data_IF_322165210372
#
_entry.id   IF_322165210372
#
_cell.length_a   1.000
_cell.length_b   1.000
_cell.length_c   1.000
_cell.angle_alpha   90.00
_cell.angle_beta   90.00
_cell.angle_gamma   90.00
#
_symmetry.space_group_name_H-M   'P 1'
#
loop_
_entity.id
_entity.type
_entity.pdbx_description
1 polymer ?
#
# COMPACT_ATOMS: atom_id res chain seq x y z
N UNK A 1 3.89 -45.18 -2.15
CA UNK A 1 4.87 -44.90 -0.72
C UNK A 1 4.87 -45.89 0.31
N UNK A 2 5.94 -46.54 0.10
CA UNK A 2 6.36 -48.00 0.60
C UNK A 2 6.53 -47.73 2.31
N UNK A 3 5.67 -48.74 3.00
CA UNK A 3 5.28 -48.48 4.22
C UNK A 3 7.05 -49.45 5.04
N UNK A 4 7.28 -48.49 5.68
CA UNK A 4 8.11 -49.43 6.63
C UNK A 4 8.43 -50.37 6.68
N UNK A 5 7.07 -51.38 7.50
CA UNK A 5 6.56 -52.38 7.80
C UNK A 5 6.60 -53.46 6.22
N UNK A 6 7.09 -53.53 5.30
CA UNK A 6 7.44 -54.06 4.37
C UNK A 6 9.16 -54.13 3.92
N UNK A 7 9.65 -53.36 4.75
CA UNK A 7 11.10 -53.58 4.28
C UNK A 7 11.60 -55.27 5.58
N UNK A 8 12.69 -55.91 4.89
CA UNK A 8 13.88 -56.72 6.01
C UNK A 8 13.91 -55.64 7.01
N UNK A 9 13.94 -56.92 8.17
CA UNK A 9 14.38 -56.22 9.15
C UNK A 9 15.43 -55.36 9.86
N UNK A 10 16.72 -56.10 8.67
CA UNK A 10 18.00 -55.25 8.67
C UNK A 10 18.32 -54.09 8.62
N UNK A 11 16.98 -53.74 7.60
CA UNK A 11 17.22 -52.36 7.07
C UNK A 11 16.41 -51.15 6.87
N UNK A 12 15.53 -51.53 7.97
CA UNK A 12 14.58 -50.84 8.21
C UNK A 12 15.06 -49.51 9.66
N UNK A 13 15.97 -49.79 10.60
CA UNK A 13 16.32 -49.03 10.94
C UNK A 13 17.36 -47.34 10.71
N UNK A 14 17.86 -48.17 9.43
CA UNK A 14 18.68 -47.02 8.36
C UNK A 14 17.60 -46.37 7.73
N UNK A 15 16.52 -46.85 7.25
CA UNK A 15 15.40 -46.16 6.47
C UNK A 15 14.49 -45.35 7.92
N UNK A 16 14.07 -46.10 8.61
CA UNK A 16 13.80 -45.02 9.66
C UNK A 16 14.68 -43.86 10.51
N UNK A 17 15.21 -44.09 10.46
CA UNK A 17 16.88 -42.71 10.43
C UNK A 17 16.54 -41.65 9.19
N UNK A 18 16.78 -42.37 8.19
CA UNK A 18 16.88 -41.25 7.00
C UNK A 18 15.58 -40.76 6.64
N UNK A 19 13.87 -41.37 6.81
CA UNK A 19 13.03 -40.84 7.13
C UNK A 19 12.93 -40.11 8.20
N UNK A 20 13.39 -39.71 9.26
CA UNK A 20 13.16 -38.82 10.57
C UNK A 20 13.96 -37.64 10.26
N UNK A 21 15.63 -37.84 9.66
CA UNK A 21 16.31 -36.65 8.89
C UNK A 21 15.78 -36.04 8.02
N UNK A 22 15.04 -36.49 7.06
CA UNK A 22 14.47 -36.10 6.03
C UNK A 22 13.03 -35.32 6.30
N UNK A 23 12.11 -35.71 7.12
CA UNK A 23 11.35 -34.89 8.34
C UNK A 23 11.49 -33.81 9.18
N UNK A 24 12.76 -33.93 9.68
CA UNK A 24 13.67 -32.87 10.37
C UNK A 24 14.04 -31.78 10.00
N UNK A 25 14.43 -32.06 8.80
CA UNK A 25 14.90 -30.91 8.02
C UNK A 25 13.96 -30.46 6.90
N UNK A 26 13.36 -31.12 6.35
CA UNK A 26 11.92 -30.46 6.13
C UNK A 26 11.20 -29.52 7.15
N UNK A 27 10.88 -29.64 8.59
CA UNK A 27 10.61 -28.88 9.29
C UNK A 27 11.22 -27.67 9.66
N UNK A 28 12.41 -28.04 9.87
CA UNK A 28 13.46 -26.85 9.55
C UNK A 28 13.39 -25.65 9.27
N UNK A 29 13.43 -26.10 7.51
CA UNK A 29 13.74 -25.45 6.29
C UNK A 29 12.10 -24.58 6.82
N UNK A 30 10.91 -24.68 7.00
CA UNK A 30 9.82 -24.22 7.19
C UNK A 30 9.42 -23.34 8.38
N UNK A 31 10.63 -23.60 9.40
CA UNK A 31 10.72 -22.65 10.14
C UNK A 31 11.07 -21.71 9.76
N UNK A 32 12.51 -21.97 9.89
CA UNK A 32 13.70 -20.74 9.15
C UNK A 32 13.43 -20.01 7.93
N UNK A 33 12.28 -20.84 7.17
CA UNK A 33 11.69 -19.30 6.26
C UNK A 33 10.33 -19.03 6.56
N UNK A 34 10.18 -19.18 7.41
CA UNK A 34 8.66 -18.49 8.90
C UNK A 34 9.04 -17.34 9.06
N UNK A 35 10.75 -16.94 9.65
CA UNK A 35 11.12 -16.17 10.26
C UNK A 35 11.23 -15.09 9.33
N UNK A 36 11.92 -15.24 7.66
CA UNK A 36 12.33 -14.33 6.89
C UNK A 36 11.38 -13.26 6.10
N UNK A 37 10.37 -13.51 6.39
CA UNK A 37 9.23 -12.60 5.65
C UNK A 37 7.81 -11.29 6.32
N UNK A 38 8.63 -11.11 7.75
CA UNK A 38 8.31 -10.15 8.76
C UNK A 38 8.74 -9.06 7.49
N UNK A 39 8.54 -8.25 5.88
CA UNK A 39 8.70 -7.17 5.76
C UNK A 39 8.32 -6.28 6.97
N UNK A 40 8.85 -5.06 6.81
CA UNK A 40 8.69 -3.95 8.40
C UNK A 40 7.18 -3.48 7.42
N UNK A 41 6.76 -2.95 8.40
CA UNK A 41 5.20 -1.85 7.83
C UNK A 41 6.16 -0.91 6.84
N UNK A 42 7.20 -0.61 6.98
CA UNK A 42 7.66 0.53 6.14
C UNK A 42 7.98 -0.01 5.08
N UNK A 43 8.61 -0.91 4.45
CA UNK A 43 9.06 -2.06 3.55
C UNK A 43 8.09 -2.09 2.79
N UNK A 44 6.85 -2.73 3.37
CA UNK A 44 5.36 -2.80 2.81
C UNK A 44 4.82 -1.70 2.45
N UNK A 45 4.83 -0.65 2.87
CA UNK A 45 4.46 0.83 2.53
C UNK A 45 5.29 1.19 1.46
N UNK A 46 6.49 0.87 1.34
CA UNK A 46 7.70 1.57 0.33
C UNK A 46 7.16 0.63 -1.06
N UNK A 47 7.05 -0.65 -1.00
CA UNK A 47 6.82 -1.30 -1.72
C UNK A 47 5.34 -1.49 -2.67
N UNK A 48 4.33 -1.06 -1.83
CA UNK A 48 2.83 -0.68 -2.52
C UNK A 48 2.95 0.58 -3.19
N UNK A 49 3.98 1.45 -2.51
CA UNK A 49 4.08 2.89 -3.33
C UNK A 49 4.58 2.61 -4.63
N UNK A 50 5.94 2.01 -4.58
CA UNK A 50 6.76 1.24 -5.69
C UNK A 50 5.74 1.03 -7.02
N UNK A 51 4.95 0.01 -6.59
CA UNK A 51 4.10 -1.20 -7.36
C UNK A 51 2.83 0.59 -8.11
N UNK A 52 2.70 1.29 -7.07
CA UNK A 52 0.93 1.72 -7.80
C UNK A 52 1.72 2.88 -8.49
N UNK A 53 0.88 2.75 -9.64
CA UNK A 53 0.66 3.73 -10.97
C UNK A 53 -0.69 4.12 -11.02
N UNK A 54 -1.18 5.12 -10.94
CA UNK A 54 -2.33 5.63 -11.03
C UNK A 54 -2.79 5.99 -12.87
N UNK A 55 -3.79 5.86 -12.95
CA UNK A 55 -4.34 5.83 -14.01
C UNK A 55 -4.63 7.28 -14.24
N UNK A 56 -4.29 7.89 -15.44
CA UNK A 56 -4.87 9.68 -15.38
C UNK A 56 -6.32 9.58 -15.97
N UNK A 57 -6.88 10.45 -15.14
CA UNK A 57 -8.16 10.71 -14.97
C UNK A 57 -8.39 12.17 -16.16
N UNK A 58 -9.68 11.25 -17.52
CA UNK A 58 -9.60 11.89 -18.57
C UNK A 58 -10.88 13.03 -18.21
N UNK A 59 -10.31 13.87 -17.19
CA UNK A 59 -11.42 14.94 -16.65
C UNK A 59 -10.94 16.05 -15.62
N UNK A 60 -11.66 17.25 -15.24
CA UNK A 60 -11.02 17.77 -14.96
C UNK A 60 -11.45 17.41 -13.38
N UNK A 61 -9.56 17.31 -12.35
CA UNK A 61 -9.76 17.30 -10.69
C UNK A 61 -9.86 18.48 -10.32
N UNK A 62 -10.48 19.09 -9.22
CA UNK A 62 -10.27 19.69 -7.99
C UNK A 62 -9.78 19.31 -6.95
N UNK A 63 -8.41 19.43 -6.63
CA UNK A 63 -7.41 19.61 -5.96
C UNK A 63 -7.41 20.62 -4.63
N UNK A 64 -8.09 20.45 -3.42
CA UNK A 64 -8.52 21.48 -2.65
C UNK A 64 -6.75 21.22 -1.28
N UNK A 65 -5.92 22.08 -1.00
CA UNK A 65 -5.00 21.59 -0.04
C UNK A 65 -4.92 22.99 0.51
N UNK A 66 -4.31 21.97 2.30
CA UNK A 66 -4.01 23.08 3.07
C UNK A 66 -2.77 24.08 3.00
N UNK A 67 -2.98 25.28 3.28
CA UNK A 67 -1.60 26.27 3.47
C UNK A 67 -0.10 25.50 4.08
N UNK A 68 -0.31 24.67 4.91
CA UNK A 68 0.72 23.98 5.68
C UNK A 68 0.92 22.72 4.42
N UNK A 69 0.34 22.38 4.10
CA UNK A 69 0.98 21.11 2.56
C UNK A 69 1.42 21.79 1.68
N UNK A 70 0.99 23.26 1.34
CA UNK A 70 2.00 23.35 0.10
C UNK A 70 3.38 23.44 0.29
N UNK A 71 3.89 23.69 1.62
CA UNK A 71 5.25 23.38 1.61
C UNK A 71 6.08 22.09 0.63
N UNK A 72 5.06 21.06 0.78
CA UNK A 72 5.65 19.75 -0.04
C UNK A 72 5.92 19.59 -1.53
N UNK A 73 4.67 20.22 -1.68
CA UNK A 73 4.96 20.89 -3.56
C UNK A 73 6.00 21.39 -3.90
N UNK A 74 6.04 21.41 -5.29
CA UNK A 74 7.13 22.28 -6.44
C UNK A 74 6.36 23.67 -6.09
N UNK A 75 7.00 24.83 -6.84
CA UNK A 75 6.23 26.08 -6.45
C UNK A 75 5.07 26.63 -7.31
N UNK A 76 4.58 25.27 -8.18
CA UNK A 76 3.36 25.66 -8.52
C UNK A 76 2.80 23.68 -8.27
N UNK A 77 2.01 23.99 -7.10
CA UNK A 77 1.38 22.40 -6.97
C UNK A 77 0.23 22.02 -7.96
N UNK A 78 -0.08 22.78 -9.22
CA UNK A 78 -0.70 21.89 -10.53
C UNK A 78 0.09 21.42 -11.24
N UNK A 79 1.52 21.42 -11.24
CA UNK A 79 2.73 21.20 -12.15
C UNK A 79 2.76 19.68 -11.58
N UNK A 80 2.46 19.11 -10.45
CA UNK A 80 2.56 18.12 -9.87
C UNK A 80 1.71 16.72 -9.60
N UNK A 81 0.06 17.23 -9.89
CA UNK A 81 -0.64 16.79 -10.35
C UNK A 81 -1.31 16.66 -11.90
N UNK A 82 -0.13 17.45 -12.45
CA UNK A 82 -0.50 17.41 -14.39
C UNK A 82 -0.60 16.23 -14.97
N UNK A 83 0.22 15.49 -14.39
CA UNK A 83 0.23 13.51 -15.24
C UNK A 83 -0.78 13.16 -14.94
N UNK A 84 -1.79 13.36 -13.57
CA UNK A 84 -2.86 12.92 -12.97
C UNK A 84 -4.07 13.15 -13.97
N UNK A 85 -4.41 14.03 -14.51
CA UNK A 85 -5.71 14.79 -15.22
C UNK A 85 -5.66 15.60 -15.91
N UNK A 86 -6.62 15.67 -17.21
CA UNK A 86 -6.63 16.77 -18.55
C UNK A 86 -6.59 18.08 -17.70
N UNK A 87 -7.20 18.55 -16.52
CA UNK A 87 -7.38 20.06 -15.96
C UNK A 87 -7.08 19.38 -14.43
N UNK A 88 -6.37 20.46 -14.15
CA UNK A 88 -6.27 20.81 -12.75
C UNK A 88 -6.23 21.91 -11.78
N UNK A 89 -7.35 22.07 -11.08
CA UNK A 89 -7.67 23.19 -10.66
C UNK A 89 -7.17 23.35 -8.58
N UNK A 90 -6.64 24.27 -8.74
CA UNK A 90 -5.65 24.02 -7.24
C UNK A 90 -6.70 25.17 -6.38
N UNK A 91 -7.35 25.21 -5.50
CA UNK A 91 -7.99 25.23 -4.50
C UNK A 91 -6.84 25.28 -2.91
N UNK A 92 -6.30 26.99 -2.31
CA UNK A 92 -5.60 26.33 -0.99
C UNK A 92 -6.56 26.96 0.21
N UNK A 93 -6.79 26.28 0.77
CA UNK A 93 -7.63 26.42 2.08
C UNK A 93 -6.91 27.00 3.34
N UNK A 94 -7.42 27.90 4.39
CA UNK A 94 -6.42 28.15 5.48
C UNK A 94 -6.16 26.99 6.51
N UNK A 95 -5.46 27.22 7.56
CA UNK A 95 -5.22 25.87 8.68
C UNK A 95 -4.52 24.97 8.23
N UNK A 96 -4.44 23.93 9.24
CA UNK A 96 -3.86 22.54 9.33
C UNK A 96 -4.62 21.39 8.11
N UNK A 97 -4.17 20.55 8.18
CA UNK A 97 -4.75 19.28 7.13
C UNK A 97 -5.91 18.53 7.81
N UNK A 98 -5.97 18.08 9.28
CA UNK A 98 -6.94 17.76 9.92
C UNK A 98 -8.34 19.03 10.18
N UNK A 99 -8.01 20.40 10.26
CA UNK A 99 -9.13 21.37 10.29
C UNK A 99 -10.34 21.30 8.58
N UNK A 100 -9.75 20.55 7.61
CA UNK A 100 -10.18 20.37 6.46
C UNK A 100 -12.29 19.83 6.84
N UNK A 101 -11.81 18.84 7.76
CA UNK A 101 -12.95 18.08 7.75
C UNK A 101 -13.95 18.68 9.02
N UNK A 102 -13.28 19.72 9.79
CA UNK A 102 -14.25 20.41 10.98
C UNK A 102 -14.50 21.69 10.80
N UNK A 103 -15.41 22.31 11.56
CA UNK A 103 -15.94 23.92 11.23
C UNK A 103 -14.96 24.74 11.49
N UNK A 104 -14.18 26.12 10.73
CA UNK A 104 -15.45 26.21 9.76
C UNK A 104 -14.96 25.81 8.47
N UNK A 105 -13.56 24.77 8.24
CA UNK A 105 -13.75 24.14 7.00
C UNK A 105 -14.58 23.41 6.46
N UNK A 106 -14.70 22.74 6.96
CA UNK A 106 -16.00 21.35 6.61
C UNK A 106 -16.85 22.12 6.03
N UNK A 107 -17.18 23.45 6.30
CA UNK A 107 -18.69 24.37 5.62
C UNK A 107 -17.93 25.05 4.79
N UNK A 108 -16.64 25.71 4.35
CA UNK A 108 -15.69 26.11 3.54
C UNK A 108 -15.56 24.88 2.18
N UNK A 109 -15.39 23.77 2.23
CA UNK A 109 -15.20 22.94 1.40
C UNK A 109 -16.50 22.27 0.96
N UNK A 110 -17.51 22.24 1.58
CA UNK A 110 -18.75 22.25 1.16
C UNK A 110 -19.52 23.18 0.52
N UNK A 111 -19.48 24.96 0.04
CA UNK A 111 -19.61 25.75 -0.54
C UNK A 111 -18.68 25.47 -1.98
N UNK A 112 -17.69 25.34 -1.75
CA UNK A 112 -16.45 25.16 -2.64
C UNK A 112 -17.22 24.07 -4.30
N UNK A 113 -17.24 22.76 -3.34
CA UNK A 113 -18.29 22.09 -4.18
C UNK A 113 -19.13 22.25 -4.53
N UNK A 114 -20.55 22.54 -3.59
CA UNK A 114 -21.32 23.09 -4.28
C UNK A 114 -21.16 24.09 -5.65
N UNK A 115 -20.43 25.17 -5.64
CA UNK A 115 -20.32 26.21 -6.71
C UNK A 115 -20.05 25.51 -8.00
N UNK A 116 -18.50 24.23 -7.72
CA UNK A 116 -18.22 23.40 -8.71
C UNK A 116 -18.73 22.81 -9.48
N UNK A 117 -20.08 22.00 -8.72
CA UNK A 117 -20.49 21.32 -9.38
C UNK A 117 -21.97 22.16 -9.98
N UNK A 118 -22.76 23.31 -9.45
CA UNK A 118 -23.52 23.90 -9.91
C UNK A 118 -22.94 24.87 -11.32
N UNK A 119 -21.63 25.07 -11.32
CA UNK A 119 -20.95 25.61 -12.76
C UNK A 119 -21.02 24.09 -14.07
N UNK A 120 -21.36 22.93 -14.15
CA UNK A 120 -21.07 22.19 -14.72
C UNK A 120 -22.88 22.00 -15.25
N UNK A 121 -23.51 22.84 -15.23
CA UNK A 121 -25.18 22.91 -15.89
C UNK A 121 -25.03 23.79 -16.90
#
# INVERSE_FOLDING_TARGET
LENAWTMPTRERPRYLATRGINLLTRTWRRIGRRESQSMSVHDNLLHALAMHRPTAYPGQALVVLHAEETAVYTENPARDWAALADHVDIEVLPGAEHAMLEEPGSGRLAELIHDRLSSID
#
